data_IF_462661681585
#
_entry.id   IF_462661681585
#
_cell.length_a   1.000
_cell.length_b   1.000
_cell.length_c   1.000
_cell.angle_alpha   90.00
_cell.angle_beta   90.00
_cell.angle_gamma   90.00
#
_symmetry.space_group_name_H-M   'P 1'
#
loop_
_entity.id
_entity.type
_entity.pdbx_description
1 polymer ?
#
# COMPACT_ATOMS: atom_id res chain seq x y z
N UNK A 1 -2.61 13.67 -20.86
CA UNK A 1 -3.02 13.17 -20.12
C UNK A 1 -2.37 13.01 -18.64
N UNK A 2 -1.35 12.03 -18.58
CA UNK A 2 -0.65 12.06 -17.00
C UNK A 2 -0.30 13.18 -16.44
N UNK A 3 0.09 14.06 -17.38
CA UNK A 3 0.07 15.71 -16.54
C UNK A 3 -1.11 16.00 -15.36
N UNK A 4 -2.03 15.84 -16.54
CA UNK A 4 -3.73 16.46 -15.55
C UNK A 4 -3.98 15.20 -14.62
N UNK A 5 -3.81 14.19 -15.08
CA UNK A 5 -4.33 12.62 -13.59
C UNK A 5 -3.30 12.15 -12.49
N UNK A 6 -2.23 12.76 -12.53
CA UNK A 6 -1.39 12.52 -11.78
C UNK A 6 0.02 13.33 -11.73
N UNK A 7 -0.20 15.19 -11.49
CA UNK A 7 1.23 16.03 -11.61
C UNK A 7 2.29 15.79 -10.83
N UNK A 8 1.87 14.98 -9.17
CA UNK A 8 2.23 14.71 -8.48
C UNK A 8 3.58 13.64 -8.66
N UNK A 9 3.24 12.91 -10.07
CA UNK A 9 4.46 11.93 -10.02
C UNK A 9 5.61 12.52 -10.70
N UNK A 10 5.71 13.68 -11.49
CA UNK A 10 6.78 14.49 -11.63
C UNK A 10 7.63 15.35 -10.92
N UNK A 11 7.10 15.60 -9.90
CA UNK A 11 7.65 16.39 -8.78
C UNK A 11 8.44 16.16 -8.19
N UNK A 12 8.42 15.60 -7.70
CA UNK A 12 10.14 14.40 -6.85
C UNK A 12 10.97 13.93 -7.86
N UNK A 13 11.99 12.93 -6.73
CA UNK A 13 13.11 12.79 -7.56
C UNK A 13 12.76 11.43 -8.25
N UNK A 14 11.66 10.35 -7.86
CA UNK A 14 12.02 9.25 -8.01
C UNK A 14 11.38 9.10 -9.53
N UNK A 15 11.17 9.93 -10.39
CA UNK A 15 11.01 9.30 -11.78
C UNK A 15 10.22 10.81 -12.88
N UNK A 16 10.56 10.76 -14.04
CA UNK A 16 10.39 11.57 -15.24
C UNK A 16 9.00 11.39 -15.65
N UNK A 17 8.14 10.10 -15.53
CA UNK A 17 7.43 9.82 -16.51
C UNK A 17 6.94 8.67 -15.66
N UNK A 18 5.33 8.44 -15.75
CA UNK A 18 4.71 6.94 -15.57
C UNK A 18 5.70 5.88 -16.32
N UNK A 19 5.42 6.21 -17.57
CA UNK A 19 6.47 4.84 -17.91
C UNK A 19 7.81 4.85 -17.93
N UNK A 20 8.83 5.97 -17.19
CA UNK A 20 10.28 5.65 -16.66
C UNK A 20 9.93 5.14 -15.07
N UNK A 21 8.98 5.12 -14.51
CA UNK A 21 8.38 4.57 -13.58
C UNK A 21 8.13 3.25 -12.96
N UNK A 22 7.43 2.68 -14.24
CA UNK A 22 6.98 1.33 -14.29
C UNK A 22 8.05 0.36 -15.11
N UNK A 23 9.07 1.29 -16.25
CA UNK A 23 10.18 0.29 -16.05
C UNK A 23 11.28 0.24 -15.26
N UNK A 24 11.24 1.03 -14.21
CA UNK A 24 12.53 0.93 -13.43
C UNK A 24 12.26 -0.28 -12.62
N UNK A 25 11.58 -0.65 -11.87
CA UNK A 25 10.76 -1.84 -11.25
C UNK A 25 11.40 -3.13 -11.15
N UNK A 26 12.35 -3.53 -10.74
CA UNK A 26 12.70 -5.25 -10.36
C UNK A 26 12.80 -5.98 -9.29
N UNK A 27 12.54 -7.30 -9.67
CA UNK A 27 13.02 -8.30 -8.29
C UNK A 27 11.59 -8.36 -7.63
N UNK A 28 11.87 -8.86 -5.99
CA UNK A 28 10.82 -9.20 -5.19
C UNK A 28 11.60 -8.76 -3.82
N UNK A 29 10.06 -8.43 -3.33
CA UNK A 29 10.65 -7.56 -1.80
C UNK A 29 9.63 -7.34 -1.18
N UNK A 30 9.53 -6.65 0.22
CA UNK A 30 8.73 -6.18 1.03
C UNK A 30 8.80 -4.69 1.35
N UNK A 31 7.25 -4.71 1.07
CA UNK A 31 7.17 -2.70 1.57
C UNK A 31 6.10 -3.10 3.02
N UNK A 32 6.81 -1.64 3.58
CA UNK A 32 6.48 -1.28 4.79
C UNK A 32 6.52 0.08 4.88
N UNK A 33 5.89 0.61 5.53
CA UNK A 33 5.77 2.05 6.60
C UNK A 33 5.51 2.15 7.84
N UNK A 34 6.35 3.51 7.88
CA UNK A 34 6.60 3.33 9.73
C UNK A 34 6.47 4.96 9.70
N UNK A 35 6.43 5.52 11.32
CA UNK A 35 6.71 6.56 11.57
C UNK A 35 6.79 6.65 13.56
N UNK A 36 7.25 7.63 13.93
CA UNK A 36 7.54 7.38 15.37
C UNK A 36 7.28 6.66 16.23
N UNK A 37 5.56 7.06 16.10
CA UNK A 37 4.65 6.09 16.54
C UNK A 37 4.64 4.98 16.95
N UNK A 38 4.94 3.79 15.00
CA UNK A 38 4.73 2.39 14.96
C UNK A 38 6.20 2.05 14.42
N UNK A 39 7.16 2.48 15.24
CA UNK A 39 8.61 1.88 14.73
C UNK A 39 9.07 1.35 15.78
N UNK A 40 8.65 0.72 16.59
CA UNK A 40 8.83 0.01 17.55
C UNK A 40 8.36 -1.63 16.78
N UNK A 41 6.99 -1.70 16.51
CA UNK A 41 6.01 -2.43 15.34
C UNK A 41 6.76 -2.84 14.57
N UNK A 42 7.43 -1.79 13.52
CA UNK A 42 8.16 -2.01 12.26
C UNK A 42 8.80 -2.89 12.75
N UNK A 43 10.05 -2.51 13.50
CA UNK A 43 11.09 -2.91 13.70
C UNK A 43 11.40 -4.17 15.09
N UNK A 44 9.66 -4.68 15.32
CA UNK A 44 9.47 -6.23 16.02
C UNK A 44 9.13 -7.33 14.18
N UNK A 45 8.30 -6.58 13.92
CA UNK A 45 7.69 -6.96 13.03
C UNK A 45 8.73 -7.43 11.68
N UNK A 46 10.10 -6.72 11.11
CA UNK A 46 11.13 -7.23 10.65
C UNK A 46 11.69 -8.03 11.44
N UNK A 47 11.57 -8.19 12.79
CA UNK A 47 13.02 -9.52 12.90
C UNK A 47 12.25 -10.58 13.04
N UNK A 48 10.70 -10.47 13.20
CA UNK A 48 10.08 -11.61 13.32
C UNK A 48 9.74 -12.04 11.82
N UNK A 49 9.55 -11.50 10.58
CA UNK A 49 9.84 -12.03 9.50
C UNK A 49 11.20 -12.72 9.14
N UNK A 50 12.68 -12.23 9.77
CA UNK A 50 13.43 -12.90 9.74
C UNK A 50 13.45 -13.89 10.39
N UNK A 51 12.97 -14.20 11.64
CA UNK A 51 12.50 -15.48 12.47
C UNK A 51 12.26 -16.88 11.89
N UNK A 52 10.79 -16.15 10.81
CA UNK A 52 10.54 -17.42 10.14
C UNK A 52 10.88 -17.20 8.69
N UNK A 53 12.07 -17.10 8.90
CA UNK A 53 12.85 -17.52 7.39
C UNK A 53 13.05 -16.52 6.08
N UNK A 54 11.76 -15.77 6.64
CA UNK A 54 11.95 -14.84 5.17
C UNK A 54 13.36 -14.38 4.79
N UNK A 55 13.84 -14.70 3.19
CA UNK A 55 15.46 -13.34 3.02
C UNK A 55 14.72 -12.12 2.20
N UNK A 56 13.48 -12.27 2.02
CA UNK A 56 13.55 -10.67 0.97
C UNK A 56 13.87 -10.10 1.33
N UNK A 57 14.17 -8.78 0.34
CA UNK A 57 14.74 -7.50 0.95
C UNK A 57 13.18 -6.81 1.62
N UNK A 58 13.80 -6.12 2.35
CA UNK A 58 12.65 -5.15 2.72
C UNK A 58 13.01 -3.26 2.94
N UNK A 59 11.99 -2.58 2.06
CA UNK A 59 11.83 -1.12 2.01
C UNK A 59 11.38 -1.05 2.77
N UNK A 60 11.64 -0.12 3.85
CA UNK A 60 11.22 0.89 5.09
C UNK A 60 10.44 2.30 4.17
N UNK A 61 9.46 2.56 4.31
CA UNK A 61 9.03 4.24 4.11
C UNK A 61 8.59 4.79 4.87
N UNK A 62 8.88 6.49 5.01
CA UNK A 62 8.33 7.20 5.89
C UNK A 62 8.32 8.45 5.56
N UNK A 63 7.10 9.58 5.99
CA UNK A 63 7.25 10.64 5.46
C UNK A 63 7.91 12.44 6.26
N UNK A 64 9.25 12.27 6.03
CA UNK A 64 9.38 13.61 6.44
C UNK A 64 10.41 13.66 7.68
N UNK A 65 11.40 14.14 7.74
CA UNK A 65 12.36 14.20 8.77
C UNK A 65 11.46 14.14 10.37
N UNK A 66 10.66 14.81 10.34
CA UNK A 66 9.80 15.01 11.35
C UNK A 66 9.20 13.58 11.90
N UNK A 67 8.76 12.69 10.99
CA UNK A 67 8.18 11.63 11.36
C UNK A 67 8.76 10.59 11.69
N UNK A 68 10.18 10.44 11.04
CA UNK A 68 11.17 9.36 11.98
C UNK A 68 12.62 9.78 11.98
N UNK A 69 12.55 9.78 12.97
CA UNK A 69 14.48 10.22 13.56
C UNK A 69 15.70 9.67 13.42
N UNK A 70 16.52 10.18 13.29
CA UNK A 70 17.79 9.55 12.77
C UNK A 70 18.66 8.17 13.49
N UNK A 71 18.07 8.68 14.94
CA UNK A 71 18.41 6.97 15.39
C UNK A 71 17.24 5.74 14.99
N UNK A 72 16.21 6.26 14.89
CA UNK A 72 15.22 5.21 14.75
C UNK A 72 15.20 4.52 13.24
N UNK A 73 16.10 5.16 11.71
CA UNK A 73 16.44 5.49 10.83
C UNK A 73 17.65 4.37 11.35
N UNK A 74 18.58 4.91 11.61
CA UNK A 74 20.01 3.62 11.89
C UNK A 74 19.37 2.41 12.62
N UNK A 75 18.33 2.30 13.54
CA UNK A 75 18.13 1.29 13.86
C UNK A 75 17.72 0.76 12.84
N UNK A 76 17.14 0.77 12.09
CA UNK A 76 16.08 -0.09 11.24
C UNK A 76 17.01 -0.56 9.97
N UNK A 77 18.44 0.29 9.57
CA UNK A 77 19.09 0.19 8.34
C UNK A 77 19.95 -1.09 9.22
N UNK A 78 20.22 -1.16 10.41
CA UNK A 78 20.82 -2.05 10.92
C UNK A 78 20.71 -3.77 10.80
N UNK A 79 19.08 -3.80 10.71
CA UNK A 79 18.52 -4.99 10.22
C UNK A 79 19.03 -5.80 9.08
N UNK A 80 19.29 -6.99 8.79
CA UNK A 80 19.68 -7.50 7.76
C UNK A 80 18.56 -7.40 6.03
N UNK A 81 19.28 -6.87 4.95
CA UNK A 81 18.53 -6.79 4.22
C UNK A 81 17.28 -6.00 4.02
N UNK A 82 17.48 -4.63 5.05
CA UNK A 82 17.08 -3.45 5.21
C UNK A 82 17.59 -1.84 4.64
N UNK A 83 16.29 -1.61 3.28
CA UNK A 83 16.51 0.27 3.81
C UNK A 83 15.51 0.74 3.90
N UNK A 84 15.79 1.99 4.38
CA UNK A 84 14.90 3.21 4.94
C UNK A 84 15.05 4.40 4.08
N UNK A 85 13.68 4.70 3.38
CA UNK A 85 13.95 5.41 2.36
C UNK A 85 12.21 6.77 2.78
N UNK A 86 12.80 8.38 2.50
CA UNK A 86 12.22 9.39 2.83
C UNK A 86 11.34 9.34 1.67
N UNK A 87 9.76 9.28 2.23
CA UNK A 87 8.68 9.46 0.71
C UNK A 87 8.59 11.07 0.54
N UNK A 88 9.06 11.93 1.31
CA UNK A 88 8.67 13.29 0.77
C UNK A 88 9.80 14.06 -0.33
N UNK A 89 10.71 13.20 -0.24
CA UNK A 89 11.90 13.68 -1.84
C UNK A 89 11.56 12.61 -3.01
N UNK A 90 10.96 11.55 -2.78
CA UNK A 90 10.49 10.70 -3.65
C UNK A 90 9.19 11.35 -4.85
N UNK A 91 8.30 11.95 -4.08
CA UNK A 91 7.08 12.54 -5.14
C UNK A 91 6.67 14.42 -4.30
N UNK A 92 7.58 15.34 -3.52
CA UNK A 92 7.67 16.11 -3.47
C UNK A 92 6.47 16.27 -2.90
N UNK A 93 5.93 15.12 -1.73
CA UNK A 93 4.80 15.63 -0.60
C UNK A 93 5.27 16.14 -0.05
N UNK A 94 3.94 17.16 0.65
CA UNK A 94 3.96 17.93 1.53
C UNK A 94 3.71 16.95 2.66
N UNK A 95 4.64 16.25 3.91
CA UNK A 95 3.90 15.62 5.04
C UNK A 95 2.86 16.35 5.78
N UNK A 96 2.64 17.59 5.78
CA UNK A 96 1.45 17.97 6.57
C UNK A 96 -0.08 18.05 6.25
N UNK A 97 -0.16 18.00 4.93
CA UNK A 97 -1.01 17.06 3.93
C UNK A 97 -1.39 15.14 4.57
N UNK A 98 -0.28 14.79 5.12
CA UNK A 98 -0.69 13.51 5.41
C UNK A 98 -1.13 13.50 6.60
N UNK A 99 -2.00 12.15 6.96
CA UNK A 99 -1.80 10.77 7.96
C UNK A 99 -1.23 10.00 7.47
N UNK A 100 -0.42 9.49 8.65
CA UNK A 100 0.57 8.53 8.74
C UNK A 100 0.15 7.42 7.47
N UNK A 101 -1.16 6.84 7.48
CA UNK A 101 -1.13 5.64 6.77
C UNK A 101 -1.69 6.28 5.52
N UNK A 102 -2.28 7.14 5.15
CA UNK A 102 -2.13 7.73 3.27
C UNK A 102 -1.05 7.74 2.79
N UNK A 103 0.35 7.33 3.68
CA UNK A 103 1.29 7.23 2.77
C UNK A 103 1.79 5.78 1.89
N UNK A 104 0.71 4.99 2.11
CA UNK A 104 1.17 3.35 2.08
C UNK A 104 0.80 3.25 0.43
N UNK A 105 -0.05 3.42 -0.59
CA UNK A 105 -0.08 3.36 -2.35
C UNK A 105 1.40 4.46 -2.53
N UNK A 106 1.79 5.20 -1.71
CA UNK A 106 3.28 6.08 -2.14
C UNK A 106 4.00 4.94 -1.73
N UNK A 107 4.62 4.62 -1.12
CA UNK A 107 4.85 3.48 -0.48
C UNK A 107 5.56 2.59 -1.31
N UNK A 108 4.17 1.74 -2.25
CA UNK A 108 4.42 0.96 -2.75
C UNK A 108 4.53 1.31 -4.47
N UNK A 109 4.23 2.69 -4.78
CA UNK A 109 5.17 3.45 -6.05
C UNK A 109 6.34 3.60 -5.95
N UNK A 110 6.97 3.86 -4.51
CA UNK A 110 8.14 4.15 -4.81
C UNK A 110 9.07 3.28 -3.82
N UNK A 111 9.03 2.07 -4.26
CA UNK A 111 9.49 0.88 -3.74
C UNK A 111 10.22 0.29 -5.16
N UNK A 112 11.27 0.33 -5.16
CA UNK A 112 12.15 -0.52 -6.33
C UNK A 112 11.72 -1.80 -6.74
N UNK A 113 10.73 -2.73 -6.09
CA UNK A 113 10.10 -4.10 -6.34
C UNK A 113 9.39 -3.89 -7.49
N UNK A 114 9.31 -5.12 -8.51
CA UNK A 114 8.32 -5.28 -9.44
C UNK A 114 7.11 -5.96 -8.89
N UNK A 115 7.22 -6.75 -8.06
CA UNK A 115 6.54 -7.81 -7.24
C UNK A 115 6.86 -7.55 -5.76
N UNK A 116 5.79 -6.80 -5.18
CA UNK A 116 6.23 -6.69 -3.69
C UNK A 116 5.12 -6.95 -2.65
N UNK A 117 5.13 -7.78 -1.32
CA UNK A 117 4.31 -7.79 -0.32
C UNK A 117 4.54 -6.75 0.32
N UNK A 118 3.19 -5.87 0.16
CA UNK A 118 2.98 -4.81 1.02
C UNK A 118 2.76 -5.49 2.64
N UNK A 119 3.19 -5.11 3.73
CA UNK A 119 3.27 -5.33 5.10
C UNK A 119 2.89 -3.63 6.00
N UNK A 120 1.84 -4.03 7.01
CA UNK A 120 1.85 -2.95 8.08
C UNK A 120 2.94 -3.48 9.09
N UNK A 121 2.88 -1.97 9.55
CA UNK A 121 3.78 -2.38 10.86
C UNK A 121 3.39 -3.63 12.15
N UNK A 122 2.43 -3.70 11.95
CA UNK A 122 1.94 -4.47 12.92
C UNK A 122 1.05 -5.87 12.80
N UNK A 123 1.27 -6.45 11.53
CA UNK A 123 1.14 -7.68 10.86
C UNK A 123 2.33 -8.99 10.97
N UNK A 124 1.66 -9.99 11.39
CA UNK A 124 2.32 -10.86 11.90
C UNK A 124 2.84 -12.00 10.95
N UNK A 125 3.79 -12.81 10.56
CA UNK A 125 3.80 -14.25 10.03
C UNK A 125 3.94 -14.99 10.80
N UNK A 126 3.46 -16.05 10.78
CA UNK A 126 3.83 -17.56 11.17
C UNK A 126 5.06 -18.46 9.94
N UNK A 127 4.72 -17.86 8.81
CA UNK A 127 5.98 -18.52 7.82
C UNK A 127 6.47 -17.46 7.02
N UNK A 128 7.28 -17.79 5.84
CA UNK A 128 8.16 -16.60 5.15
C UNK A 128 6.71 -16.69 4.17
N UNK A 129 6.41 -15.08 4.22
CA UNK A 129 5.49 -14.51 3.27
C UNK A 129 5.69 -14.24 2.00
N UNK A 130 6.82 -14.53 1.18
CA UNK A 130 7.36 -14.97 -0.06
C UNK A 130 6.25 -16.03 -0.60
N UNK A 131 5.86 -16.99 0.23
CA UNK A 131 4.96 -18.25 -0.16
C UNK A 131 3.48 -17.84 -0.95
N UNK A 132 3.23 -16.32 -0.83
CA UNK A 132 2.26 -15.33 -0.78
C UNK A 132 2.19 -15.30 -2.50
N UNK A 133 3.62 -14.96 -3.23
CA UNK A 133 3.59 -15.06 -4.41
C UNK A 133 3.40 -16.29 -5.38
N UNK A 134 3.06 -17.74 -4.50
CA UNK A 134 2.77 -18.87 -4.98
C UNK A 134 1.44 -18.92 -5.23
N UNK A 135 0.42 -18.16 -4.29
CA UNK A 135 -1.04 -17.84 -4.59
C UNK A 135 -1.62 -18.23 -5.81
N UNK A 136 -2.55 -18.65 -6.09
CA UNK A 136 -3.22 -19.06 -7.41
C UNK A 136 -3.75 -17.49 -7.75
N UNK A 137 -4.07 -16.64 -6.79
CA UNK A 137 -4.95 -15.45 -6.79
C UNK A 137 -3.69 -14.49 -7.63
N UNK A 138 -2.64 -14.53 -6.69
CA UNK A 138 -1.57 -13.98 -7.57
C UNK A 138 -1.37 -14.44 -8.54
N UNK A 139 -0.97 -15.27 -8.73
CA UNK A 139 -0.61 -15.83 -10.34
C UNK A 139 -1.12 -15.84 -11.63
N UNK A 140 -2.62 -15.62 -10.96
CA UNK A 140 -3.64 -15.60 -12.35
C UNK A 140 -3.52 -13.81 -12.47
N UNK A 141 -3.63 -12.84 -11.66
CA UNK A 141 -4.25 -11.20 -11.73
C UNK A 141 -2.67 -10.38 -11.37
N UNK A 142 -1.71 -11.00 -10.97
CA UNK A 142 -0.23 -10.42 -10.18
C UNK A 142 -1.18 -9.68 -9.05
N UNK A 143 -1.81 -10.08 -8.36
CA UNK A 143 -2.68 -9.70 -7.04
C UNK A 143 -3.08 -10.55 -6.14
N UNK A 144 -2.90 -10.22 -4.78
CA UNK A 144 -3.55 -11.32 -3.78
C UNK A 144 -4.15 -10.29 -2.39
N UNK A 145 -5.40 -9.76 -2.46
CA UNK A 145 -6.06 -9.22 -1.43
C UNK A 145 -6.51 -10.29 -0.19
N UNK A 146 -6.86 -9.82 1.05
CA UNK A 146 -7.62 -10.49 1.76
C UNK A 146 -8.67 -9.89 2.06
N UNK A 147 -9.65 -10.60 2.48
CA UNK A 147 -10.85 -10.55 3.19
C UNK A 147 -11.14 -9.88 4.22
N UNK A 148 -11.64 -8.30 4.71
CA UNK A 148 -11.50 -7.66 5.97
C UNK A 148 -12.54 -8.22 6.64
N UNK A 149 -12.57 -8.37 8.24
CA UNK A 149 -13.40 -9.24 9.22
C UNK A 149 -14.79 -8.68 9.01
N UNK A 150 -15.73 -9.41 9.16
CA UNK A 150 -17.21 -8.98 9.38
C UNK A 150 -17.54 -8.31 10.46
N UNK A 151 -17.41 -7.74 11.12
CA UNK A 151 -17.54 -7.16 12.36
C UNK A 151 -18.89 -6.10 12.34
N UNK A 152 -18.93 -5.12 11.17
CA UNK A 152 -19.68 -4.48 10.81
C UNK A 152 -21.12 -4.41 9.60
N UNK A 153 -21.97 -4.64 9.77
CA UNK A 153 -22.89 -5.26 8.93
C UNK A 153 -22.92 -3.94 7.67
N UNK A 154 -22.87 -4.32 6.63
CA UNK A 154 -22.93 -3.02 5.52
C UNK A 154 -23.68 -2.35 5.54
N UNK A 155 -23.94 -0.93 5.36
CA UNK A 155 -24.98 -0.37 4.83
C UNK A 155 -25.51 0.23 3.35
N UNK A 156 -26.58 1.02 3.18
CA UNK A 156 -27.32 1.43 1.93
C UNK A 156 -25.81 2.59 1.23
N UNK A 157 -25.53 3.27 2.16
CA UNK A 157 -24.90 4.36 2.21
C UNK A 157 -23.22 3.98 1.52
N UNK A 158 -22.75 2.17 2.09
CA UNK A 158 -21.33 2.06 1.21
C UNK A 158 -21.67 1.29 0.03
N UNK A 159 -22.81 1.43 -0.24
CA UNK A 159 -22.96 0.29 -0.95
C UNK A 159 -23.22 1.01 -2.43
N UNK A 160 -23.83 2.51 -2.11
CA UNK A 160 -24.31 3.18 -2.93
C UNK A 160 -22.76 4.21 -3.72
N UNK A 161 -21.95 4.69 -2.26
CA UNK A 161 -20.79 5.05 -2.35
C UNK A 161 -20.19 4.05 -3.30
N UNK A 162 -19.63 2.40 -3.32
CA UNK A 162 -18.47 1.89 -3.69
C UNK A 162 -19.92 1.75 -5.53
N UNK A 163 -21.23 1.99 -5.87
CA UNK A 163 -21.85 2.06 -7.38
C UNK A 163 -20.91 3.61 -7.85
N UNK A 164 -21.31 4.72 -7.13
CA UNK A 164 -20.85 5.84 -7.67
C UNK A 164 -19.40 6.10 -7.43
N UNK A 165 -18.55 5.41 -7.19
CA UNK A 165 -16.94 5.14 -7.54
C UNK A 165 -16.39 4.57 -8.59
N UNK A 166 -17.13 2.94 -8.96
CA UNK A 166 -17.10 1.97 -9.97
C UNK A 166 -17.80 2.26 -10.88
N UNK A 167 -18.80 2.54 -10.88
CA UNK A 167 -19.59 2.88 -12.51
C UNK A 167 -20.37 1.50 -12.27
N UNK A 168 -20.02 0.63 -13.04
CA UNK A 168 -20.68 -0.16 -13.52
C UNK A 168 -19.47 -1.14 -12.86
N UNK A 169 -20.04 -1.83 -11.77
CA UNK A 169 -19.34 -3.37 -10.96
C UNK A 169 -19.64 -4.43 -11.96
N UNK A 170 -18.37 -5.15 -11.95
CA UNK A 170 -18.65 -6.55 -13.27
C UNK A 170 -19.70 -7.27 -12.14
N UNK A 171 -19.89 -8.40 -12.93
CA UNK A 171 -20.94 -9.47 -12.52
C UNK A 171 -20.27 -10.40 -11.04
N UNK A 172 -18.97 -10.58 -11.29
CA UNK A 172 -18.53 -11.17 -9.86
C UNK A 172 -18.76 -10.33 -9.06
N UNK A 173 -18.05 -8.96 -9.13
CA UNK A 173 -18.57 -7.72 -8.05
C UNK A 173 -19.82 -7.80 -7.48
N UNK A 174 -20.98 -7.87 -8.00
CA UNK A 174 -22.12 -7.45 -7.93
C UNK A 174 -22.37 -8.91 -7.12
N UNK A 175 -22.45 -10.12 -7.96
CA UNK A 175 -23.20 -11.41 -7.09
C UNK A 175 -22.29 -12.04 -6.31
N UNK A 176 -20.88 -11.73 -5.81
CA UNK A 176 -20.21 -11.81 -4.84
C UNK A 176 -19.81 -11.07 -3.80
N UNK A 177 -19.37 -9.84 -4.36
CA UNK A 177 -19.17 -8.67 -3.18
C UNK A 177 -19.93 -8.67 -1.85
N UNK A 178 -19.33 -9.22 -0.82
CA UNK A 178 -19.61 -9.08 0.06
C UNK A 178 -20.64 -7.21 0.62
N UNK A 179 -19.72 -5.84 -0.13
CA UNK A 179 -20.19 -4.90 0.03
C UNK A 179 -21.57 -4.31 -1.28
N UNK A 180 -21.55 -4.90 -1.91
CA UNK A 180 -22.68 -4.60 -2.99
C UNK A 180 -23.64 -5.49 -2.42
N UNK A 181 -23.59 -6.91 -1.56
CA UNK A 181 -24.85 -7.13 -0.82
C UNK A 181 -25.12 -6.86 0.22
N UNK A 182 -24.61 -5.46 0.88
CA UNK A 182 -24.84 -4.99 1.82
C UNK A 182 -24.45 -5.83 3.48
N UNK A 183 -23.57 -7.05 3.04
CA UNK A 183 -23.10 -8.03 4.48
C UNK A 183 -21.68 -7.27 5.06
N UNK A 184 -21.03 -6.62 4.29
CA UNK A 184 -19.92 -5.68 5.22
C UNK A 184 -19.79 -4.42 5.26
N UNK A 185 -18.95 -3.14 5.99
CA UNK A 185 -18.48 -2.12 5.44
C UNK A 185 -17.36 -1.93 4.74
N UNK A 186 -16.58 -3.46 5.21
CA UNK A 186 -15.04 -3.07 4.49
C UNK A 186 -15.31 -4.61 3.84
N UNK A 187 -14.40 -4.42 2.70
CA UNK A 187 -14.71 -5.48 1.55
C UNK A 187 -13.38 -6.46 2.12
N UNK A 188 -12.25 -5.71 2.16
CA UNK A 188 -10.79 -6.10 1.63
C UNK A 188 -10.16 -5.27 2.92
N UNK A 189 -9.18 -6.07 3.88
CA UNK A 189 -8.00 -5.78 4.65
C UNK A 189 -6.83 -5.24 3.82
N UNK A 190 -6.26 -4.07 4.20
CA UNK A 190 -4.96 -3.57 3.90
C UNK A 190 -3.88 -4.04 4.34
N UNK A 191 -3.88 -4.71 5.86
CA UNK A 191 -2.43 -4.72 6.32
C UNK A 191 -1.27 -5.95 5.83
N UNK A 192 -2.03 -6.62 4.58
CA UNK A 192 -1.43 -7.27 4.14
C UNK A 192 -1.53 -7.06 2.33
N UNK A 193 -0.81 -7.01 1.21
CA UNK A 193 -1.15 -6.92 0.00
C UNK A 193 -0.27 -7.45 -0.40
N UNK A 194 -0.62 -8.42 -1.90
CA UNK A 194 1.16 -8.83 -2.78
C UNK A 194 0.37 -8.35 -4.22
N UNK A 195 1.20 -7.79 -4.80
CA UNK A 195 0.93 -6.46 -5.87
C UNK A 195 2.47 -7.17 -6.97
N UNK A 196 1.82 -7.52 -8.21
CA UNK A 196 2.70 -6.81 -9.38
C UNK A 196 2.33 -5.57 -9.52
N UNK A 197 3.06 -4.53 -9.70
CA UNK A 197 3.68 -2.95 -10.00
C UNK A 197 3.24 -3.18 -11.36
N UNK A 198 3.89 -3.81 -12.42
CA UNK A 198 3.84 -3.86 -13.83
C UNK A 198 2.72 -4.12 -13.97
N UNK A 199 2.23 -5.36 -13.43
CA UNK A 199 0.28 -5.80 -14.11
C UNK A 199 -0.34 -4.83 -13.92
N UNK A 200 -0.50 -3.99 -12.88
CA UNK A 200 -1.53 -3.37 -12.05
C UNK A 200 -1.37 -2.12 -11.95
N UNK A 201 -0.30 -1.67 -12.58
CA UNK A 201 0.36 -0.39 -12.53
C UNK A 201 -0.87 0.78 -12.51
N UNK A 202 -1.86 0.76 -12.94
CA UNK A 202 -2.67 2.13 -13.12
C UNK A 202 -3.52 1.87 -11.89
N UNK A 203 -3.75 0.78 -11.78
CA UNK A 203 -4.72 0.52 -9.92
C UNK A 203 -4.16 1.18 -8.82
N UNK A 204 -2.87 1.00 -9.24
CA UNK A 204 -2.06 1.98 -7.66
C UNK A 204 -1.75 3.20 -8.16
N UNK A 205 -1.61 3.71 -9.11
CA UNK A 205 -1.47 5.12 -9.35
C UNK A 205 -2.93 5.76 -8.98
N UNK A 206 -3.88 5.28 -9.43
CA UNK A 206 -5.66 5.38 -9.08
C UNK A 206 -5.84 5.59 -7.16
N UNK A 207 -4.81 4.75 -6.29
CA UNK A 207 -5.43 4.42 -5.45
C UNK A 207 -4.07 5.73 -4.86
N UNK A 208 -2.81 5.69 -5.12
CA UNK A 208 -2.36 6.75 -4.71
C UNK A 208 -3.51 8.23 -5.09
N UNK A 209 -3.72 8.58 -6.30
CA UNK A 209 -4.58 9.70 -6.50
C UNK A 209 -5.92 9.87 -5.08
N UNK A 210 -6.27 8.71 -4.58
CA UNK A 210 -7.68 8.79 -3.99
C UNK A 210 -7.19 9.46 -2.50
N UNK A 211 -6.17 9.05 -2.29
CA UNK A 211 -5.54 9.73 -1.04
C UNK A 211 -4.57 10.78 -0.90
N UNK A 212 -5.04 11.80 -1.92
CA UNK A 212 -4.81 13.34 -1.98
C UNK A 212 -5.80 13.83 -2.39
N UNK A 213 -5.73 15.43 -1.53
CA UNK A 213 -6.66 16.25 -2.38
C UNK A 213 -6.66 16.42 -3.71
N UNK A 214 -7.64 17.09 -4.03
CA UNK A 214 -9.49 16.76 -3.06
C UNK A 214 -10.36 15.28 -2.89
N UNK A 215 -9.26 14.30 -3.52
CA UNK A 215 -10.17 13.10 -3.27
C UNK A 215 -10.40 12.63 -1.83
N UNK A 216 -8.94 12.48 -1.07
CA UNK A 216 -8.77 12.01 0.34
C UNK A 216 -9.52 12.36 1.66
N UNK A 217 -10.44 13.90 1.21
CA UNK A 217 -11.59 14.26 1.97
C UNK A 217 -12.90 13.31 2.00
N UNK A 218 -12.97 13.28 0.62
CA UNK A 218 -14.36 12.62 0.06
C UNK A 218 -14.54 11.18 0.66
N UNK A 219 -12.81 10.35 0.64
CA UNK A 219 -12.85 8.64 0.24
C UNK A 219 -12.84 8.58 1.51
N UNK A 220 -12.23 9.19 2.61
CA UNK A 220 -11.90 8.57 4.25
C UNK A 220 -13.48 9.06 4.67
N UNK A 221 -14.09 10.08 4.42
CA UNK A 221 -15.87 10.11 4.99
C UNK A 221 -16.49 8.85 5.27
N UNK A 222 -16.42 8.06 3.52
CA UNK A 222 -17.18 6.77 3.47
C UNK A 222 -16.33 5.84 4.33
N UNK A 223 -14.93 5.67 3.71
CA UNK A 223 -14.61 4.18 4.06
C UNK A 223 -14.01 4.10 5.38
N UNK A 224 -13.94 4.94 6.48
CA UNK A 224 -13.07 5.99 7.78
C UNK A 224 -14.16 6.29 8.18
N UNK A 225 -14.96 5.72 9.02
CA UNK A 225 -15.82 6.66 10.27
C UNK A 225 -15.45 6.24 11.73
#
# INVERSE_FOLDING_TARGET
LETSLYPWLRSGALSTSAASLRDSYAGRGIVMTTGAKHFLYAHHSIRALRMVGSTLPIEVHYLGRADLSPAHIAALTALPNVTVQDLSLAFALSPERFHSWAIKPFAMLASSFREMIFVDADALFFQPPETLFDSEAYKRTGTAFFMDRTMLRGTQRIREFALNAIGVPSEYAWCHGRVFRNLTLHEGESGVVVYDKVVNFHALLLAAKMNLEPWKGFMYRHVHG
#
